data_IF_146683149473
#
_entry.id   IF_146683149473
#
_cell.length_a   1.000
_cell.length_b   1.000
_cell.length_c   1.000
_cell.angle_alpha   90.00
_cell.angle_beta   90.00
_cell.angle_gamma   90.00
#
_symmetry.space_group_name_H-M   'P 1'
#
loop_
_entity.id
_entity.type
_entity.pdbx_description
1 polymer ?
#
# COMPACT_ATOMS: atom_id res chain seq x y z
N UNK A 1 -38.93 -32.80 31.10
CA UNK A 1 -39.67 -32.70 32.34
C UNK A 1 -38.75 -33.04 33.75
N UNK A 2 -39.43 -31.13 34.55
CA UNK A 2 -38.51 -31.58 35.79
C UNK A 2 -37.04 -30.86 36.33
N UNK A 3 -37.13 -29.67 36.03
CA UNK A 3 -36.27 -28.69 37.02
C UNK A 3 -36.48 -29.00 38.81
N UNK A 4 -35.83 -28.33 39.39
CA UNK A 4 -34.39 -27.45 39.56
C UNK A 4 -33.73 -28.21 40.98
N UNK A 5 -32.67 -27.42 41.43
CA UNK A 5 -32.30 -26.91 42.57
C UNK A 5 -31.06 -26.57 42.92
N UNK A 6 -29.92 -25.34 42.71
CA UNK A 6 -30.43 -24.28 43.71
C UNK A 6 -29.52 -24.36 45.47
N UNK A 7 -29.42 -23.19 45.90
CA UNK A 7 -28.96 -22.57 46.80
C UNK A 7 -27.30 -22.59 47.01
N UNK A 8 -26.24 -21.60 46.89
CA UNK A 8 -26.43 -20.51 48.11
C UNK A 8 -25.60 -21.01 49.78
N UNK A 9 -24.10 -20.87 49.76
CA UNK A 9 -23.61 -19.32 50.23
C UNK A 9 -22.45 -19.19 50.37
N UNK A 10 -21.95 -17.97 50.53
CA UNK A 10 -20.74 -16.91 51.82
C UNK A 10 -19.88 -17.94 52.35
N UNK A 11 -17.97 -17.45 51.96
CA UNK A 11 -17.32 -16.24 52.63
C UNK A 11 -16.89 -16.46 53.98
N UNK A 12 -15.73 -16.54 54.16
CA UNK A 12 -14.94 -15.08 54.84
C UNK A 12 -13.60 -15.47 55.00
N UNK A 13 -12.55 -14.72 54.52
CA UNK A 13 -11.87 -14.17 55.74
C UNK A 13 -10.50 -15.10 56.41
N UNK A 14 -9.55 -15.10 56.45
CA UNK A 14 -8.65 -12.98 55.83
C UNK A 14 -6.74 -13.96 56.35
N UNK A 15 -6.06 -12.77 55.70
CA UNK A 15 -4.81 -12.68 55.61
C UNK A 15 -3.71 -13.40 56.61
N UNK A 16 -2.70 -13.74 56.30
CA UNK A 16 -1.40 -13.11 56.46
C UNK A 16 -0.27 -13.15 55.51
N UNK A 17 0.85 -12.30 55.85
CA UNK A 17 1.65 -11.58 54.81
C UNK A 17 2.83 -12.74 55.13
N UNK A 18 3.77 -12.39 54.06
CA UNK A 18 5.08 -13.42 53.61
C UNK A 18 5.56 -12.63 51.87
N UNK A 19 6.43 -11.70 51.76
CA UNK A 19 7.18 -11.46 51.04
C UNK A 19 8.51 -12.51 50.69
N UNK A 20 8.60 -12.83 49.47
CA UNK A 20 9.97 -12.47 48.68
C UNK A 20 9.90 -12.59 46.79
N UNK A 21 10.63 -11.41 46.70
CA UNK A 21 10.75 -11.87 44.96
C UNK A 21 10.84 -12.59 44.12
N UNK A 22 10.84 -12.77 43.25
CA UNK A 22 11.28 -12.29 41.61
C UNK A 22 10.18 -12.86 40.92
N UNK A 23 10.17 -11.41 39.85
CA UNK A 23 10.97 -10.19 39.40
C UNK A 23 10.54 -11.19 37.48
N UNK A 24 9.90 -10.99 37.21
CA UNK A 24 9.27 -10.72 36.11
C UNK A 24 8.75 -9.63 35.57
N UNK A 25 9.19 -8.25 36.14
CA UNK A 25 8.76 -6.80 35.26
C UNK A 25 9.23 -6.49 33.94
N UNK A 26 8.46 -7.24 32.82
CA UNK A 26 8.35 -6.95 31.34
C UNK A 26 7.75 -5.48 31.63
N UNK A 27 8.70 -4.34 31.85
CA UNK A 27 8.66 -2.64 31.93
C UNK A 27 7.81 -2.64 30.06
N UNK A 28 6.59 -2.71 30.35
CA UNK A 28 6.21 -1.89 29.34
C UNK A 28 6.29 -0.01 30.08
N UNK A 29 7.29 0.33 29.16
CA UNK A 29 7.91 1.53 29.21
C UNK A 29 6.63 2.40 28.89
N UNK A 30 5.93 3.03 29.66
CA UNK A 30 5.23 4.36 29.71
C UNK A 30 5.84 5.18 28.72
N UNK A 31 5.25 5.17 27.61
CA UNK A 31 5.93 6.17 26.29
C UNK A 31 5.44 7.60 26.84
N UNK A 32 6.51 8.71 27.00
CA UNK A 32 6.53 9.66 27.59
C UNK A 32 5.10 10.48 26.39
N UNK A 33 4.02 11.35 27.00
CA UNK A 33 3.56 12.20 26.15
C UNK A 33 4.54 13.11 25.71
N UNK A 34 5.45 13.66 26.06
CA UNK A 34 6.90 14.41 25.40
C UNK A 34 7.04 14.08 24.21
N UNK A 35 7.94 12.23 24.17
CA UNK A 35 8.08 12.26 23.34
C UNK A 35 7.24 12.02 21.84
N UNK A 36 6.38 11.41 22.60
CA UNK A 36 4.92 11.24 21.36
C UNK A 36 4.97 12.98 20.68
N UNK A 37 4.57 14.02 21.84
CA UNK A 37 4.72 15.33 20.81
C UNK A 37 5.47 15.66 19.91
N UNK A 38 6.55 14.73 20.65
CA UNK A 38 8.25 15.22 19.67
C UNK A 38 8.42 14.55 18.03
N UNK A 39 7.83 13.60 18.37
CA UNK A 39 7.52 11.99 17.26
C UNK A 39 6.39 12.60 16.23
N UNK A 40 5.70 13.34 16.72
CA UNK A 40 4.08 13.98 15.80
C UNK A 40 4.60 15.43 15.09
N UNK A 41 5.77 16.72 15.71
CA UNK A 41 6.09 17.15 15.08
C UNK A 41 7.06 17.18 13.99
N UNK A 42 8.05 15.77 14.44
CA UNK A 42 8.87 15.96 13.68
C UNK A 42 8.41 15.08 12.32
N UNK A 43 7.03 14.25 12.06
CA UNK A 43 6.11 13.71 11.22
C UNK A 43 5.84 15.08 10.42
N UNK A 44 4.90 15.76 11.32
CA UNK A 44 4.30 16.38 10.75
C UNK A 44 5.26 17.85 9.88
N UNK A 45 6.26 18.12 10.34
CA UNK A 45 7.76 18.79 9.30
C UNK A 45 7.84 17.82 8.24
N UNK A 46 8.25 16.74 8.37
CA UNK A 46 8.34 15.94 7.09
C UNK A 46 7.09 15.47 5.74
N UNK A 47 6.28 15.53 6.48
CA UNK A 47 4.76 15.11 5.64
C UNK A 47 4.29 16.64 4.95
N UNK A 48 4.90 17.64 5.88
CA UNK A 48 4.59 19.33 5.39
C UNK A 48 5.97 19.57 4.08
N UNK A 49 6.88 18.59 4.44
CA UNK A 49 8.12 18.91 2.63
C UNK A 49 7.43 18.33 1.69
N UNK A 50 7.14 17.21 1.83
CA UNK A 50 6.51 16.15 0.38
C UNK A 50 5.09 17.04 0.13
N UNK A 51 4.68 17.74 0.92
CA UNK A 51 3.10 18.27 0.46
C UNK A 51 3.48 19.83 -0.37
N UNK A 52 4.64 20.56 -0.19
CA UNK A 52 5.35 21.58 -0.46
C UNK A 52 5.74 21.01 -1.88
N UNK A 53 6.33 20.20 -1.94
CA UNK A 53 7.31 19.35 -3.34
C UNK A 53 6.51 19.39 -3.93
N UNK A 54 5.35 18.35 -3.70
CA UNK A 54 4.01 18.52 -4.59
C UNK A 54 3.16 19.74 -4.96
N UNK A 55 3.04 20.64 -4.16
CA UNK A 55 2.41 22.21 -4.92
C UNK A 55 3.36 22.72 -5.57
N UNK A 56 4.53 22.66 -5.06
CA UNK A 56 5.75 23.27 -6.13
C UNK A 56 5.72 22.71 -7.53
N UNK A 57 5.28 21.34 -7.97
CA UNK A 57 5.40 20.88 -9.45
C UNK A 57 3.65 21.45 -9.79
N UNK A 58 2.98 21.10 -9.29
CA UNK A 58 1.17 21.57 -9.26
C UNK A 58 1.20 23.24 -9.67
N UNK A 59 2.33 24.15 -9.21
CA UNK A 59 2.05 25.52 -9.45
C UNK A 59 2.80 25.50 -10.54
N UNK A 60 4.56 24.94 -11.41
CA UNK A 60 4.99 25.17 -12.72
C UNK A 60 4.32 24.13 -13.52
N UNK A 61 3.28 23.65 -13.17
CA UNK A 61 2.20 22.96 -14.10
C UNK A 61 2.66 21.40 -14.54
N UNK A 62 4.01 20.82 -13.58
CA UNK A 62 4.09 19.16 -14.22
C UNK A 62 3.14 17.96 -13.69
N UNK A 63 2.74 17.40 -14.46
CA UNK A 63 1.77 16.31 -13.95
C UNK A 63 2.34 15.59 -12.70
N UNK A 64 3.52 15.65 -12.70
CA UNK A 64 3.40 15.00 -11.07
C UNK A 64 3.25 15.33 -9.84
N UNK A 65 2.85 16.48 -10.20
CA UNK A 65 2.49 17.43 -8.91
C UNK A 65 0.77 16.89 -8.45
N UNK A 66 0.24 16.63 -9.84
CA UNK A 66 -1.41 16.13 -9.17
C UNK A 66 -1.27 14.73 -9.15
N UNK A 67 -0.10 13.83 -9.84
CA UNK A 67 -0.09 12.33 -9.58
C UNK A 67 0.31 12.25 -8.13
N UNK A 68 1.32 12.83 -7.60
CA UNK A 68 1.33 12.87 -5.90
C UNK A 68 0.45 13.39 -4.93
N UNK A 69 -0.41 14.32 -6.08
CA UNK A 69 -1.90 14.44 -4.60
C UNK A 69 -2.88 13.37 -4.70
N UNK A 70 -3.06 12.49 -6.23
CA UNK A 70 -3.69 11.93 -6.33
C UNK A 70 -3.43 10.28 -5.41
N UNK A 71 -1.93 9.96 -5.28
CA UNK A 71 -1.28 8.97 -4.57
C UNK A 71 -1.26 9.03 -3.43
N UNK A 72 -1.54 10.59 -2.56
CA UNK A 72 -1.35 10.89 -1.26
C UNK A 72 -2.74 10.63 -0.72
N UNK A 73 -4.24 10.48 -1.63
CA UNK A 73 -5.21 10.52 -1.12
C UNK A 73 -5.72 8.61 -1.19
N UNK A 74 -4.82 7.84 -2.28
CA UNK A 74 -5.33 6.94 -2.53
C UNK A 74 -4.45 6.09 -0.86
N UNK A 75 -3.14 6.65 -1.15
CA UNK A 75 -2.29 6.33 -0.03
C UNK A 75 -3.06 6.37 1.83
N UNK A 76 -3.44 7.37 1.74
CA UNK A 76 -4.33 7.81 3.17
C UNK A 76 -3.76 8.72 3.82
N UNK A 77 -2.65 9.20 3.88
CA UNK A 77 -1.78 10.16 4.40
C UNK A 77 -2.23 11.57 3.92
N UNK A 78 -3.07 11.89 3.30
CA UNK A 78 -3.92 13.08 2.64
C UNK A 78 -5.28 12.59 2.50
N UNK A 79 -6.24 13.11 3.28
CA UNK A 79 -8.00 12.43 3.04
C UNK A 79 -8.45 14.25 2.61
N UNK A 80 -8.18 14.32 1.87
CA UNK A 80 -9.36 16.12 0.98
C UNK A 80 -10.41 15.16 0.32
N UNK A 81 -10.15 14.14 -0.33
CA UNK A 81 -10.52 12.96 -1.14
C UNK A 81 -10.79 11.60 -0.56
N UNK A 82 -11.77 11.12 -0.36
CA UNK A 82 -12.30 9.57 0.42
C UNK A 82 -12.58 8.96 -0.55
N UNK A 83 -13.55 9.01 -1.22
CA UNK A 83 -14.31 8.55 -2.45
C UNK A 83 -13.55 7.87 -3.68
N UNK A 84 -13.43 6.49 -3.68
CA UNK A 84 -12.33 5.61 -4.06
C UNK A 84 -12.61 6.20 -5.61
N UNK A 85 -14.10 6.52 -6.46
CA UNK A 85 -14.18 6.91 -7.66
C UNK A 85 -13.59 8.32 -7.96
N UNK A 86 -13.52 9.22 -6.72
CA UNK A 86 -12.91 10.49 -7.18
C UNK A 86 -11.37 10.38 -6.59
N UNK A 87 -11.03 9.95 -5.93
CA UNK A 87 -9.27 9.12 -6.03
C UNK A 87 -8.98 8.99 -7.38
N UNK A 88 -9.86 7.96 -7.92
CA UNK A 88 -9.65 7.53 -9.13
C UNK A 88 -9.39 8.22 -10.61
N UNK A 89 -10.36 9.64 -10.10
CA UNK A 89 -10.34 10.50 -10.87
C UNK A 89 -9.19 11.51 -10.95
N UNK A 90 -8.74 11.55 -9.81
CA UNK A 90 -7.83 12.38 -9.44
C UNK A 90 -6.27 11.51 -10.47
N UNK A 91 -6.04 10.30 -10.72
CA UNK A 91 -5.14 9.89 -11.36
C UNK A 91 -5.45 9.72 -12.71
N UNK A 92 -6.69 9.99 -13.32
CA UNK A 92 -6.93 9.70 -14.34
C UNK A 92 -7.10 11.57 -15.04
N UNK A 93 -6.84 12.46 -14.28
CA UNK A 93 -6.45 14.12 -14.44
C UNK A 93 -5.24 13.98 -14.56
N UNK A 94 -4.30 13.53 -13.85
CA UNK A 94 -2.81 13.44 -14.08
C UNK A 94 -2.44 12.49 -14.87
N UNK A 95 -3.05 11.69 -15.01
CA UNK A 95 -2.92 10.71 -17.12
C UNK A 95 -3.33 11.84 -18.05
N UNK A 96 -4.14 12.53 -17.77
CA UNK A 96 -4.86 13.02 -19.15
C UNK A 96 -3.94 14.37 -19.01
N UNK A 97 -3.11 14.91 -18.23
CA UNK A 97 -2.09 16.10 -18.23
C UNK A 97 -0.85 15.13 -18.88
N UNK A 98 -0.41 13.99 -18.65
CA UNK A 98 0.88 13.30 -19.15
C UNK A 98 1.66 12.87 -18.25
N UNK A 99 1.29 12.46 -17.41
CA UNK A 99 2.03 11.96 -15.76
C UNK A 99 2.12 9.95 -16.30
N UNK A 100 3.23 9.67 -16.31
CA UNK A 100 3.08 8.30 -17.02
C UNK A 100 3.00 7.02 -15.54
N UNK A 101 3.11 7.55 -14.53
CA UNK A 101 3.00 7.09 -13.20
C UNK A 101 1.94 6.85 -12.83
N UNK A 102 0.25 7.54 -13.43
CA UNK A 102 -0.83 7.56 -13.10
C UNK A 102 -1.59 6.63 -14.09
N UNK A 103 -0.86 6.89 -15.76
CA UNK A 103 -1.23 6.10 -16.56
C UNK A 103 -0.79 4.35 -16.07
N UNK A 104 0.51 4.61 -15.71
CA UNK A 104 0.48 2.96 -15.20
C UNK A 104 -0.29 2.61 -14.07
N UNK A 105 -0.46 3.42 -12.98
CA UNK A 105 -0.90 2.67 -12.04
C UNK A 105 -2.86 2.53 -12.22
N UNK A 106 -3.20 3.34 -13.09
CA UNK A 106 -4.37 3.08 -13.53
C UNK A 106 -4.48 1.77 -14.61
N UNK A 107 -3.25 1.98 -14.91
CA UNK A 107 -3.87 -0.01 -15.96
C UNK A 107 -3.27 -1.23 -14.45
N UNK A 108 -2.76 -1.17 -13.59
CA UNK A 108 -2.37 -1.78 -12.95
C UNK A 108 -3.81 -1.80 -12.01
N UNK A 109 -4.49 -1.21 -11.43
CA UNK A 109 -5.94 -0.67 -11.00
C UNK A 109 -6.65 -1.84 -11.63
N UNK A 110 -6.75 -2.29 -12.88
CA UNK A 110 -7.70 -2.58 -13.69
C UNK A 110 -7.36 -3.77 -13.97
N UNK A 111 -6.10 -4.18 -13.78
CA UNK A 111 -5.48 -5.34 -13.95
C UNK A 111 -5.45 -6.36 -13.14
N UNK A 112 -5.14 -5.65 -11.72
CA UNK A 112 -5.53 -6.22 -10.26
C UNK A 112 -6.78 -6.26 -9.23
N UNK A 113 -7.96 -5.25 -10.04
CA UNK A 113 -9.23 -5.13 -9.91
C UNK A 113 -9.22 -4.69 -8.56
N UNK A 114 -8.32 -3.61 -8.12
CA UNK A 114 -8.15 -2.84 -7.38
C UNK A 114 -9.32 -1.85 -6.85
N UNK A 115 -9.61 -1.40 -5.35
CA UNK A 115 -10.50 -0.41 -5.34
C UNK A 115 -9.42 1.13 -5.83
N UNK A 116 -9.07 1.15 -5.36
CA UNK A 116 -7.64 2.17 -5.71
C UNK A 116 -6.67 2.12 -6.12
N UNK A 117 -6.64 2.56 -6.88
CA UNK A 117 -4.91 3.20 -7.58
C UNK A 117 -3.72 3.25 -6.70
N UNK A 118 -2.51 2.78 -6.87
CA UNK A 118 -1.37 2.88 -6.33
C UNK A 118 -1.42 2.10 -5.13
N UNK A 119 -2.18 1.17 -4.79
CA UNK A 119 -1.89 0.18 -3.42
C UNK A 119 -0.87 -0.90 -3.62
N UNK A 120 0.14 -0.49 -3.78
CA UNK A 120 1.85 -1.12 -4.37
C UNK A 120 2.07 -2.17 -2.96
N UNK A 121 1.39 -1.98 -1.39
CA UNK A 121 1.68 -2.72 -0.51
C UNK A 121 1.18 -3.77 -0.42
N UNK A 122 0.04 -4.84 -1.46
CA UNK A 122 -0.96 -5.32 -1.53
C UNK A 122 -0.45 -6.45 -3.04
N UNK A 123 -0.93 -7.51 -2.78
CA UNK A 123 -0.21 -8.74 -3.36
C UNK A 123 -1.72 -8.35 -4.85
N UNK A 124 -0.76 -8.19 -5.76
CA UNK A 124 -1.58 -7.88 -6.80
C UNK A 124 -1.61 -9.32 -7.77
N UNK A 125 -2.74 -9.47 -8.15
CA UNK A 125 -3.23 -10.64 -8.83
C UNK A 125 -4.64 -10.44 -9.80
N UNK A 126 -4.99 -11.52 -10.48
CA UNK A 126 -6.71 -11.84 -11.02
C UNK A 126 -7.22 -11.53 -10.30
N UNK A 127 -7.98 -10.74 -9.78
CA UNK A 127 -9.69 -11.22 -9.19
C UNK A 127 -10.35 -12.07 -9.37
N UNK A 128 -11.82 -12.40 -9.01
CA UNK A 128 -12.41 -13.11 -10.12
C UNK A 128 -12.53 -13.34 -11.57
N UNK A 129 -11.98 -11.97 -12.51
CA UNK A 129 -12.67 -11.80 -13.57
C UNK A 129 -10.84 -12.06 -14.73
N UNK A 130 -10.82 -13.15 -15.03
CA UNK A 130 -9.61 -13.02 -15.60
C UNK A 130 -9.45 -12.09 -16.78
N UNK A 131 -10.70 -11.96 -17.24
CA UNK A 131 -10.48 -11.04 -18.47
C UNK A 131 -9.93 -9.52 -18.04
N UNK A 132 -10.84 -9.31 -17.42
CA UNK A 132 -9.57 -8.01 -16.63
C UNK A 132 -8.78 -8.09 -16.90
N UNK A 133 -8.31 -8.93 -15.78
CA UNK A 133 -6.88 -9.27 -16.04
C UNK A 133 -5.83 -8.97 -16.91
N UNK A 134 -6.04 -9.81 -17.91
CA UNK A 134 -5.71 -9.92 -19.30
C UNK A 134 -5.47 -8.32 -19.95
N UNK A 135 -6.97 -7.72 -19.80
CA UNK A 135 -7.17 -6.55 -20.28
C UNK A 135 -6.29 -5.66 -19.81
N UNK A 136 -5.86 -5.46 -18.59
CA UNK A 136 -5.68 -4.76 -17.37
C UNK A 136 -3.59 -5.04 -17.80
N UNK A 137 -3.61 -6.36 -18.02
CA UNK A 137 -2.04 -6.38 -18.64
C UNK A 137 -1.64 -6.18 -19.94
N UNK A 138 -2.54 -5.95 -20.61
CA UNK A 138 -2.18 -5.66 -22.37
C UNK A 138 -2.01 -4.14 -22.37
N UNK A 139 -3.01 -3.56 -21.31
CA UNK A 139 -2.64 -1.51 -21.40
C UNK A 139 -1.12 -1.57 -20.98
N UNK A 140 -1.38 -2.83 -19.49
CA UNK A 140 -0.26 -2.25 -18.40
C UNK A 140 1.58 -2.66 -18.96
N UNK A 141 1.49 -3.64 -20.25
CA UNK A 141 2.58 -3.74 -20.83
C UNK A 141 3.51 -3.13 -21.25
N UNK A 142 2.46 -2.31 -22.67
CA UNK A 142 3.56 -1.10 -23.46
C UNK A 142 3.94 0.15 -22.62
N UNK A 143 3.14 0.27 -21.47
CA UNK A 143 3.65 1.49 -20.58
C UNK A 143 4.50 1.42 -19.39
N UNK A 144 4.69 0.15 -18.83
CA UNK A 144 5.87 -0.45 -18.16
C UNK A 144 7.29 -0.92 -18.93
N UNK A 145 7.00 -0.75 -20.45
CA UNK A 145 8.44 -0.69 -21.80
C UNK A 145 8.63 0.06 -21.74
N UNK A 146 7.44 1.62 -21.89
CA UNK A 146 8.21 2.84 -21.61
C UNK A 146 9.02 3.32 -20.63
N UNK A 147 8.37 3.54 -19.04
CA UNK A 147 8.61 3.65 -18.02
C UNK A 147 8.42 2.48 -17.04
N UNK A 148 9.25 1.82 -16.72
CA UNK A 148 9.49 0.68 -15.74
C UNK A 148 9.13 0.31 -14.12
N UNK A 149 9.14 1.60 -14.18
CA UNK A 149 9.02 1.72 -12.32
C UNK A 149 7.98 3.43 -12.34
N UNK A 150 7.11 3.74 -11.07
CA UNK A 150 6.65 4.58 -10.71
C UNK A 150 7.27 5.07 -9.54
N UNK A 151 7.09 6.49 -9.57
CA UNK A 151 7.69 7.21 -8.34
C UNK A 151 6.66 7.66 -7.10
N UNK A 152 7.09 7.43 -5.83
CA UNK A 152 6.23 7.88 -4.93
C UNK A 152 6.58 8.03 -3.91
N UNK A 153 5.80 9.39 -2.84
CA UNK A 153 6.79 10.46 -2.01
C UNK A 153 6.55 9.38 -0.62
N UNK A 154 7.92 9.48 0.11
CA UNK A 154 7.87 8.38 1.03
C UNK A 154 8.51 8.90 2.22
N UNK A 155 8.41 8.48 3.45
CA UNK A 155 9.37 9.00 4.54
C UNK A 155 10.24 7.73 4.62
N UNK A 156 11.26 7.64 4.49
CA UNK A 156 12.51 6.97 5.03
C UNK A 156 13.05 7.21 5.70
N UNK A 157 13.20 6.55 6.85
CA UNK A 157 13.51 6.46 8.10
C UNK A 157 13.10 8.01 8.86
N UNK A 158 12.13 8.38 8.26
CA UNK A 158 11.53 9.78 9.18
C UNK A 158 12.11 10.73 7.47
N UNK A 159 12.61 10.21 6.80
CA UNK A 159 13.16 11.56 5.60
C UNK A 159 12.77 11.49 4.69
N UNK A 160 12.00 12.60 3.70
CA UNK A 160 11.12 12.42 2.72
C UNK A 160 12.04 12.10 1.43
N UNK A 161 11.66 11.56 0.85
CA UNK A 161 12.46 11.55 -0.29
C UNK A 161 10.89 10.84 -1.40
N UNK A 162 11.67 11.06 -2.81
CA UNK A 162 11.11 10.21 -4.09
C UNK A 162 11.63 8.77 -4.17
N UNK A 163 10.45 8.35 -4.04
CA UNK A 163 11.26 6.30 -3.99
C UNK A 163 10.61 5.54 -5.23
N UNK A 164 11.07 4.93 -5.95
CA UNK A 164 10.85 4.12 -7.05
C UNK A 164 10.27 2.83 -7.10
N UNK A 165 9.17 2.38 -7.73
CA UNK A 165 8.97 0.90 -7.41
C UNK A 165 8.32 0.15 -9.01
N UNK A 166 9.74 -0.97 -9.16
CA UNK A 166 9.26 -1.34 -10.13
C UNK A 166 7.87 -2.44 -10.29
N UNK A 167 7.21 -1.93 -11.19
CA UNK A 167 5.85 -2.58 -11.42
C UNK A 167 5.93 -3.76 -11.79
N UNK A 168 6.68 -4.07 -12.71
CA UNK A 168 6.82 -5.69 -13.46
C UNK A 168 7.13 -6.33 -12.03
N UNK A 169 7.68 -5.70 -10.79
CA UNK A 169 7.43 -6.91 -9.32
C UNK A 169 5.96 -6.69 -8.99
N UNK A 170 5.18 -6.24 -8.86
CA UNK A 170 3.63 -6.73 -8.54
C UNK A 170 3.26 -7.54 -9.46
N UNK A 171 3.41 -8.27 -10.61
CA UNK A 171 3.15 -8.99 -11.91
C UNK A 171 3.81 -10.36 -11.26
N UNK A 172 5.11 -10.26 -11.94
CA UNK A 172 5.76 -11.66 -12.18
C UNK A 172 5.42 -12.73 -10.96
N UNK A 173 5.38 -12.15 -9.63
CA UNK A 173 5.18 -13.61 -8.53
C UNK A 173 3.85 -13.75 -9.03
N UNK A 174 3.18 -13.50 -9.32
CA UNK A 174 1.71 -14.23 -9.68
C UNK A 174 1.80 -14.88 -10.73
N UNK A 175 2.67 -14.99 -11.39
CA UNK A 175 3.04 -16.19 -12.87
C UNK A 175 4.02 -17.20 -11.86
N UNK A 176 4.56 -16.83 -10.78
CA UNK A 176 5.70 -18.22 -10.18
C UNK A 176 4.87 -18.93 -9.28
N UNK A 177 4.23 -18.22 -8.68
CA UNK A 177 3.50 -18.96 -7.66
C UNK A 177 2.06 -19.71 -7.74
N UNK A 178 1.77 -18.59 -9.10
CA UNK A 178 0.31 -19.27 -9.68
C UNK A 178 -1.04 -18.56 -8.84
N UNK A 179 -1.92 -18.29 -9.57
CA UNK A 179 -3.00 -18.03 -9.79
C UNK A 179 -4.35 -18.81 -10.31
N UNK A 180 -5.74 -18.47 -9.37
CA UNK A 180 -6.89 -19.26 -9.88
C UNK A 180 -7.58 -18.78 -10.71
N UNK A 181 -8.02 -19.83 -11.30
CA UNK A 181 -9.01 -19.91 -12.85
C UNK A 181 -10.38 -20.39 -11.90
N UNK A 182 -11.40 -19.50 -11.99
CA UNK A 182 -12.58 -20.13 -11.66
C UNK A 182 -13.42 -21.24 -12.84
N UNK A 183 -13.64 -22.25 -12.27
CA UNK A 183 -14.48 -23.14 -13.44
C UNK A 183 -15.76 -23.30 -13.44
N UNK A 184 -16.14 -23.73 -14.60
CA UNK A 184 -18.23 -23.33 -14.82
C UNK A 184 -18.61 -24.48 -13.69
N UNK A 185 -18.05 -25.35 -13.00
CA UNK A 185 -18.55 -26.22 -11.90
C UNK A 185 -18.08 -25.27 -11.09
N UNK A 186 -17.90 -24.84 -10.85
CA UNK A 186 -17.49 -24.15 -9.22
C UNK A 186 -15.82 -24.09 -8.74
N UNK A 187 -15.34 -25.08 -9.20
CA UNK A 187 -13.87 -25.82 -9.10
C UNK A 187 -13.06 -24.48 -9.51
N UNK A 188 -11.86 -24.85 -8.87
CA UNK A 188 -10.85 -23.29 -9.20
C UNK A 188 -9.47 -24.68 -9.31
N UNK A 189 -9.17 -23.55 -10.36
CA UNK A 189 -7.56 -24.50 -11.01
C UNK A 189 -6.21 -23.49 -10.70
N UNK A 190 -5.44 -23.82 -10.20
CA UNK A 190 -4.39 -23.09 -10.04
C UNK A 190 -3.45 -23.01 -11.12
N UNK A 191 -3.13 -21.79 -11.99
CA UNK A 191 -2.37 -21.29 -13.02
C UNK A 191 -1.00 -21.16 -12.66
N UNK A 192 -0.17 -21.45 -12.92
CA UNK A 192 0.80 -21.19 -13.62
C UNK A 192 1.61 -21.16 -14.84
N UNK A 193 2.20 -19.83 -15.46
CA UNK A 193 2.77 -19.21 -16.98
C UNK A 193 4.58 -19.01 -16.41
N UNK A 194 4.99 -20.17 -16.57
CA UNK A 194 6.52 -19.80 -16.76
C UNK A 194 7.11 -18.67 -17.73
N UNK A 195 6.35 -18.86 -18.59
CA UNK A 195 6.80 -18.18 -20.02
C UNK A 195 6.74 -16.19 -19.57
N UNK A 196 5.46 -16.32 -19.05
CA UNK A 196 5.03 -14.91 -18.34
C UNK A 196 5.41 -14.27 -17.52
N UNK A 197 5.60 -15.05 -16.51
CA UNK A 197 6.85 -15.02 -15.65
C UNK A 197 8.11 -14.85 -16.00
N UNK A 198 8.88 -15.21 -17.04
CA UNK A 198 10.17 -14.42 -17.36
C UNK A 198 9.73 -13.46 -18.33
N UNK A 199 9.07 -12.87 -18.67
CA UNK A 199 8.74 -11.76 -19.50
C UNK A 199 8.81 -10.70 -18.48
N UNK A 200 7.49 -10.57 -17.35
CA UNK A 200 7.74 -9.60 -16.24
C UNK A 200 8.87 -9.20 -15.42
N UNK A 201 9.42 -10.85 -15.49
CA UNK A 201 10.94 -10.88 -14.05
C UNK A 201 11.75 -10.04 -15.23
N UNK A 202 12.23 -10.43 -16.06
CA UNK A 202 13.19 -9.63 -17.43
C UNK A 202 13.05 -7.73 -16.93
N UNK A 203 11.61 -7.64 -17.07
CA UNK A 203 11.26 -6.41 -17.13
C UNK A 203 11.75 -5.25 -15.86
N UNK A 204 11.37 -5.97 -14.68
CA UNK A 204 11.54 -6.05 -13.53
C UNK A 204 12.85 -5.93 -13.39
N UNK A 205 14.03 -7.39 -13.60
CA UNK A 205 15.29 -7.02 -13.46
C UNK A 205 16.20 -6.08 -13.99
N UNK A 206 15.68 -5.47 -15.42
CA UNK A 206 16.07 -4.80 -16.20
C UNK A 206 15.73 -3.27 -15.91
N UNK A 207 15.06 -3.18 -15.14
CA UNK A 207 14.30 -1.61 -14.78
C UNK A 207 15.52 -0.95 -13.48
N UNK A 208 16.43 -0.21 -14.35
CA UNK A 208 17.52 0.95 -13.46
C UNK A 208 16.39 1.84 -13.06
N UNK A 209 16.25 1.89 -11.90
CA UNK A 209 15.37 2.72 -11.08
C UNK A 209 16.83 3.91 -10.60
N UNK A 210 16.34 4.89 -10.44
CA UNK A 210 17.89 6.30 -10.02
C UNK A 210 18.11 5.70 -8.66
N UNK A 211 18.34 6.49 -8.03
CA UNK A 211 19.02 6.52 -6.91
C UNK A 211 18.03 7.55 -6.16
N UNK A 212 17.34 7.14 -4.25
CA UNK A 212 16.32 7.94 -4.23
C UNK A 212 16.91 9.01 -4.06
N UNK A 213 15.85 10.24 -4.65
CA UNK A 213 16.02 11.61 -4.70
C UNK A 213 15.55 12.13 -2.96
N UNK A 214 16.13 12.29 -2.03
CA UNK A 214 16.19 13.49 -1.54
C UNK A 214 15.53 14.46 -1.67
N UNK A 215 14.53 14.83 -0.56
CA UNK A 215 13.89 15.71 -0.25
C UNK A 215 14.19 16.94 0.76
N UNK A 216 14.32 18.22 0.75
CA UNK A 216 15.07 19.56 1.49
C UNK A 216 14.11 20.54 1.33
N UNK A 217 14.14 21.19 2.84
CA UNK A 217 14.15 22.14 2.74
C UNK A 217 14.51 23.55 2.15
#
# INVERSE_FOLDING_TARGET
>A
MTRPDRWITTLSLCLLAGLVQTGCSTAAQAVDPAHISSQQRDFDKQTGILRKHMQDLQARGDPLGDYYYALANSDGWIHDVTDPKAITALFEKAAAKGSMDAKILLALQVASDDELPGQLDHSHGPGKDLSKWEQGLAKLLPLVHQQCSVRRLVLDMGKPQVAYYSIAYEIWPTFRDGYYRYNSDGSRTLLRDPERQKVWESIHRNCLMPQDEWLYE
#
